data_IF_118473032707
#
_entry.id   IF_118473032707
#
_cell.length_a   1.000
_cell.length_b   1.000
_cell.length_c   1.000
_cell.angle_alpha   90.00
_cell.angle_beta   90.00
_cell.angle_gamma   90.00
#
_symmetry.space_group_name_H-M   'P 1'
#
loop_
_entity.id
_entity.type
_entity.pdbx_description
1 polymer ?
#
# COMPACT_ATOMS: atom_id res chain seq x y z
N UNK A 1 -9.11 12.17 11.29
CA UNK A 1 -8.24 10.74 10.82
C UNK A 1 -7.35 10.21 11.83
N UNK A 2 -7.63 9.05 11.87
CA UNK A 2 -7.25 8.07 13.34
C UNK A 2 -5.32 8.48 13.04
N UNK A 3 -4.21 8.49 13.74
CA UNK A 3 -3.06 8.29 13.75
C UNK A 3 -2.74 6.99 13.27
N UNK A 4 -2.24 5.97 12.84
CA UNK A 4 -2.01 5.10 11.99
C UNK A 4 -0.50 4.38 12.88
N UNK A 5 0.64 5.39 12.63
CA UNK A 5 2.02 5.14 12.74
C UNK A 5 2.23 6.18 13.63
N UNK A 6 3.25 6.00 14.68
CA UNK A 6 3.86 6.66 15.76
C UNK A 6 5.17 7.56 15.08
N UNK A 7 5.85 6.83 14.22
CA UNK A 7 6.75 7.32 13.12
C UNK A 7 6.41 7.29 11.89
N UNK A 8 6.51 7.86 10.87
CA UNK A 8 6.26 7.39 9.46
C UNK A 8 7.29 6.84 9.30
N UNK A 9 7.24 5.65 8.43
CA UNK A 9 8.15 4.75 7.74
C UNK A 9 8.80 5.98 6.49
N UNK A 10 10.10 5.77 6.38
CA UNK A 10 10.63 6.40 5.47
C UNK A 10 9.97 5.91 3.83
N UNK A 11 10.36 6.80 2.71
CA UNK A 11 10.03 6.56 1.26
C UNK A 11 10.83 5.42 0.66
N UNK A 12 12.07 5.23 1.30
CA UNK A 12 12.94 4.73 0.93
C UNK A 12 13.26 2.65 1.98
N UNK A 13 12.61 3.12 3.11
CA UNK A 13 11.59 1.79 3.92
C UNK A 13 10.50 1.20 2.81
N UNK A 14 9.72 2.00 2.44
CA UNK A 14 8.47 1.46 1.84
C UNK A 14 9.10 1.01 0.33
N UNK A 15 9.57 1.78 -0.32
CA UNK A 15 10.51 1.15 -1.62
C UNK A 15 11.12 -0.25 -1.32
N UNK A 16 11.93 -0.42 -0.40
CA UNK A 16 12.79 -1.38 -0.05
C UNK A 16 11.74 -3.01 0.21
N UNK A 17 10.65 -2.80 1.30
CA UNK A 17 9.44 -3.62 1.35
C UNK A 17 8.89 -3.77 0.01
N UNK A 18 8.52 -2.54 -1.20
CA UNK A 18 7.76 -3.01 -2.26
C UNK A 18 8.42 -4.25 -3.27
N UNK A 19 10.38 -3.70 -3.22
CA UNK A 19 11.06 -4.77 -3.84
C UNK A 19 11.16 -6.39 -3.63
N UNK A 20 11.22 -6.01 -2.07
CA UNK A 20 11.11 -7.29 -1.02
C UNK A 20 10.00 -8.09 -1.59
N UNK A 21 8.43 -7.89 -1.63
CA UNK A 21 7.14 -8.95 -2.14
C UNK A 21 7.29 -8.37 -3.23
N UNK A 22 8.11 -8.48 -4.63
CA UNK A 22 8.58 -8.84 -5.83
C UNK A 22 7.33 -7.56 -6.45
N UNK A 23 7.53 -6.17 -6.42
CA UNK A 23 7.24 -4.78 -7.06
C UNK A 23 8.16 -4.69 -7.58
N UNK A 24 8.31 -4.02 -8.68
CA UNK A 24 9.04 -2.50 -8.78
C UNK A 24 9.15 -1.12 -8.21
N UNK A 25 8.54 -1.04 -7.39
CA UNK A 25 8.79 0.07 -6.53
C UNK A 25 7.28 0.74 -6.47
N UNK A 26 7.00 2.23 -6.40
CA UNK A 26 5.78 3.07 -6.04
C UNK A 26 5.32 2.97 -7.42
N UNK A 27 6.36 3.32 -8.59
CA UNK A 27 5.72 3.22 -9.70
C UNK A 27 5.32 1.86 -10.50
N UNK A 28 5.12 0.73 -9.94
CA UNK A 28 4.61 -0.64 -10.18
C UNK A 28 3.09 -0.39 -10.90
N UNK A 29 3.45 -0.29 -12.44
CA UNK A 29 1.63 -0.30 -13.01
C UNK A 29 0.99 -2.11 -13.05
N UNK A 30 1.49 -3.05 -12.49
CA UNK A 30 1.37 -4.45 -12.53
C UNK A 30 -0.24 -4.52 -12.05
N UNK A 31 -1.19 -4.87 -12.36
CA UNK A 31 -2.50 -5.47 -12.15
C UNK A 31 -2.09 -6.83 -10.77
N UNK A 32 -2.81 -6.81 -9.69
CA UNK A 32 -2.28 -8.19 -9.07
C UNK A 32 -3.37 -8.61 -8.25
N UNK A 33 -3.69 -9.22 -7.55
CA UNK A 33 -4.63 -10.17 -6.46
C UNK A 33 -4.13 -10.14 -5.18
N UNK A 34 -4.63 -9.96 -4.29
CA UNK A 34 -4.32 -10.69 -2.68
C UNK A 34 -3.46 -11.76 -2.44
N UNK A 35 -3.70 -12.85 -3.72
CA UNK A 35 -3.07 -13.80 -3.75
C UNK A 35 -2.11 -13.96 -4.31
N UNK A 36 -1.37 -12.88 -4.97
CA UNK A 36 0.43 -12.69 -6.10
C UNK A 36 1.02 -12.31 -4.78
N UNK A 37 0.65 -11.51 -3.76
CA UNK A 37 1.27 -11.35 -2.51
C UNK A 37 1.69 -12.48 -1.30
N UNK A 38 2.92 -12.73 -1.56
CA UNK A 38 3.58 -13.67 -0.74
C UNK A 38 3.39 -13.96 0.43
N UNK A 39 3.02 -15.02 1.23
CA UNK A 39 2.46 -14.84 2.94
C UNK A 39 4.06 -15.05 3.73
N UNK A 40 5.31 -15.75 2.88
CA UNK A 40 6.07 -15.62 4.23
C UNK A 40 7.36 -14.45 3.52
N UNK A 41 7.20 -13.82 2.76
CA UNK A 41 7.99 -12.86 2.30
C UNK A 41 6.91 -12.03 3.41
N UNK A 42 6.07 -11.52 3.40
CA UNK A 42 4.99 -10.88 4.14
C UNK A 42 5.36 -10.80 5.36
N UNK A 43 5.54 -11.83 6.22
CA UNK A 43 6.11 -11.49 7.44
C UNK A 43 7.07 -11.31 7.81
N UNK A 44 7.99 -11.41 7.05
CA UNK A 44 9.48 -10.56 7.22
C UNK A 44 9.43 -9.15 7.36
N UNK A 45 8.39 -8.02 6.53
CA UNK A 45 8.34 -7.19 6.51
C UNK A 45 7.48 -6.54 8.36
N UNK A 46 6.77 -7.50 8.42
CA UNK A 46 6.10 -7.28 9.83
C UNK A 46 7.29 -6.79 10.57
N UNK A 47 7.96 -7.70 11.07
CA UNK A 47 9.34 -6.77 12.07
C UNK A 47 9.81 -5.96 11.36
N UNK A 48 9.98 -5.42 10.06
CA UNK A 48 10.31 -3.65 10.01
C UNK A 48 9.57 -2.63 10.31
N UNK A 49 8.07 -2.92 9.94
CA UNK A 49 6.72 -2.24 10.12
C UNK A 49 6.50 -1.83 11.62
N UNK A 50 6.67 -2.49 12.02
CA UNK A 50 5.91 -3.10 13.92
C UNK A 50 6.43 -1.71 14.55
N UNK A 51 8.14 -1.12 14.07
CA UNK A 51 8.65 -0.15 15.44
C UNK A 51 7.88 0.89 14.88
N UNK A 52 7.18 1.42 13.66
CA UNK A 52 6.69 2.02 13.42
C UNK A 52 4.89 2.65 13.64
N UNK A 53 3.69 1.81 13.82
CA UNK A 53 2.90 1.52 14.05
C UNK A 53 2.71 2.54 15.51
N UNK A 54 1.66 2.43 16.29
CA UNK A 54 0.86 2.32 17.79
C UNK A 54 0.88 1.03 17.86
N UNK A 55 1.02 1.15 19.46
CA UNK A 55 0.98 -0.74 19.45
C UNK A 55 -0.15 -1.14 19.64
N UNK A 56 -1.47 0.00 19.67
CA UNK A 56 -3.32 -0.53 19.59
C UNK A 56 -3.18 -1.08 17.95
N UNK A 57 -2.65 -0.69 17.14
CA UNK A 57 -2.70 -0.51 15.65
C UNK A 57 -1.72 -1.56 15.21
N UNK A 58 -0.47 -2.16 16.03
CA UNK A 58 -0.01 -3.12 15.46
C UNK A 58 -0.15 -3.88 15.53
N UNK A 59 -1.08 -4.40 17.32
CA UNK A 59 -1.43 -5.36 17.39
C UNK A 59 -3.13 -5.80 16.80
N UNK A 60 -4.10 -5.03 16.42
CA UNK A 60 -4.67 -5.01 15.61
C UNK A 60 -4.71 -5.34 13.87
N UNK A 61 -3.76 -4.81 13.71
CA UNK A 61 -2.89 -5.03 12.15
C UNK A 61 -1.87 -6.15 11.98
N UNK A 62 -1.34 -6.33 12.40
CA UNK A 62 0.16 -6.96 12.70
C UNK A 62 -0.24 -8.60 13.26
N UNK A 63 -1.37 -8.47 13.74
CA UNK A 63 -1.55 -10.42 14.75
C UNK A 63 -3.18 -10.84 13.04
N UNK A 64 -2.27 -11.96 13.26
CA UNK A 64 -3.11 -12.99 12.46
C UNK A 64 -3.28 -12.51 11.12
N UNK A 65 -2.70 -12.61 10.40
CA UNK A 65 -2.22 -11.66 8.64
C UNK A 65 -3.34 -12.74 7.85
N UNK A 66 -4.41 -11.92 7.39
CA UNK A 66 -4.97 -12.39 6.63
C UNK A 66 -4.89 -12.08 5.07
N UNK A 67 -5.21 -12.07 3.87
CA UNK A 67 -4.94 -11.70 2.22
C UNK A 67 -5.19 -10.17 2.74
N UNK A 68 -6.83 -10.03 2.56
CA UNK A 68 -7.18 -8.70 3.15
C UNK A 68 -6.27 -7.81 4.09
N UNK A 69 -5.62 -8.45 5.30
CA UNK A 69 -4.68 -7.69 5.64
C UNK A 69 -3.41 -6.86 5.67
N UNK A 70 -3.48 -7.70 4.37
CA UNK A 70 -1.91 -7.55 3.75
C UNK A 70 -1.97 -6.24 2.91
N UNK A 71 -3.21 -6.74 2.16
CA UNK A 71 -3.59 -5.66 1.43
C UNK A 71 -4.13 -3.77 2.13
N UNK A 72 -4.50 -3.90 3.29
CA UNK A 72 -4.99 -3.29 4.16
C UNK A 72 -3.71 -2.58 4.42
N UNK A 73 -2.40 -3.18 5.39
CA UNK A 73 -0.79 -3.02 5.59
C UNK A 73 -0.44 -2.08 4.25
N UNK A 74 -0.41 -2.81 3.11
CA UNK A 74 0.14 -2.86 2.26
C UNK A 74 -0.44 -1.10 1.78
N UNK A 75 -1.63 -1.03 2.00
CA UNK A 75 -2.22 0.15 1.96
C UNK A 75 -1.86 1.83 2.89
N UNK A 76 -1.85 1.47 4.02
CA UNK A 76 -1.01 2.37 5.08
C UNK A 76 0.41 2.79 4.43
N UNK A 77 1.01 1.57 4.26
CA UNK A 77 2.39 2.12 3.82
C UNK A 77 2.19 2.86 2.47
N UNK A 78 1.51 2.50 1.53
CA UNK A 78 1.60 3.86 0.17
C UNK A 78 1.15 5.06 0.72
N UNK A 79 -0.31 5.31 1.41
CA UNK A 79 -0.80 5.87 2.00
C UNK A 79 -0.49 8.02 2.46
N UNK A 80 0.81 6.83 3.15
CA UNK A 80 1.67 7.81 3.86
C UNK A 80 2.62 8.82 2.96
N UNK A 81 2.86 8.14 2.08
CA UNK A 81 3.63 8.39 0.74
C UNK A 81 2.68 9.50 -0.70
N UNK A 82 1.28 9.11 -0.61
CA UNK A 82 0.73 9.57 -1.69
C UNK A 82 0.44 8.95 -2.58
N UNK A 83 0.56 7.61 -2.29
CA UNK A 83 0.07 6.24 -3.22
C UNK A 83 -1.48 5.84 -2.29
N UNK A 84 -1.97 5.34 -3.26
CA UNK A 84 -3.04 4.08 -3.08
C UNK A 84 -3.11 2.82 -3.43
N UNK A 85 -3.93 2.01 -3.37
CA UNK A 85 -4.58 0.85 -4.13
C UNK A 85 -5.76 0.78 -4.79
N UNK A 86 -5.41 1.01 -5.95
CA UNK A 86 -7.00 1.12 -6.52
C UNK A 86 -7.50 -0.06 -6.94
N UNK A 87 -8.68 -0.43 -6.06
CA UNK A 87 -8.90 -1.62 -5.72
C UNK A 87 -10.31 -1.44 -6.94
N UNK A 88 -9.93 -2.39 -8.04
CA UNK A 88 -11.79 -2.96 -8.80
C UNK A 88 -12.02 -4.27 -8.66
N UNK A 89 -13.10 -4.75 -9.00
CA UNK A 89 -13.37 -5.94 -9.34
C UNK A 89 -13.79 -6.64 -10.79
N UNK A 90 -13.03 -6.91 -11.49
CA UNK A 90 -12.88 -7.68 -12.86
C UNK A 90 -13.45 -9.67 -12.37
N UNK A 91 -13.84 -10.16 -13.40
CA UNK A 91 -13.97 -11.24 -13.58
C UNK A 91 -12.74 -11.96 -14.34
N UNK A 92 -12.03 -12.69 -13.69
CA UNK A 92 -10.85 -13.76 -13.87
C UNK A 92 -11.50 -14.77 -14.39
N UNK A 93 -11.53 -15.54 -15.39
CA UNK A 93 -11.62 -16.49 -15.19
C UNK A 93 -13.43 -17.35 -15.03
N UNK A 94 -14.08 -16.23 -15.39
CA UNK A 94 -15.80 -16.63 -15.00
C UNK A 94 -15.94 -16.18 -13.42
N UNK A 95 -14.87 -16.15 -12.54
CA UNK A 95 -15.27 -15.62 -10.86
C UNK A 95 -15.04 -14.23 -11.41
N UNK A 96 -15.74 -13.45 -10.10
CA UNK A 96 -15.78 -12.38 -9.77
C UNK A 96 -14.18 -11.83 -8.38
N UNK A 97 -13.57 -11.00 -9.03
CA UNK A 97 -12.09 -11.11 -8.30
C UNK A 97 -11.46 -9.97 -8.10
N UNK A 98 -11.61 -9.40 -6.65
CA UNK A 98 -11.05 -7.95 -6.97
C UNK A 98 -9.43 -7.88 -7.51
N UNK A 99 -8.92 -7.30 -7.78
CA UNK A 99 -7.40 -6.64 -8.42
C UNK A 99 -7.20 -5.80 -7.85
N UNK A 100 -5.86 -5.38 -7.74
CA UNK A 100 -5.56 -4.05 -6.97
C UNK A 100 -3.90 -3.70 -8.21
N UNK A 101 -4.36 -2.22 -7.83
CA UNK A 101 -2.99 -1.21 -8.92
C UNK A 101 -2.33 -0.18 -7.65
N UNK A 102 -1.02 -0.16 -7.61
CA UNK A 102 -0.65 1.25 -7.01
C UNK A 102 -0.36 2.16 -7.75
N UNK A 103 -0.85 3.42 -7.27
CA UNK A 103 -1.57 4.39 -7.94
C UNK A 103 -1.14 6.03 -7.23
N UNK A 104 -0.41 7.22 -7.62
CA UNK A 104 0.01 8.22 -7.40
C UNK A 104 -1.46 8.67 -6.85
N UNK A 105 -2.00 9.12 -5.85
CA UNK A 105 -3.26 9.51 -5.60
C UNK A 105 -2.58 11.26 -5.80
N UNK A 106 -3.25 11.27 -6.88
CA UNK A 106 -3.44 12.88 -7.59
C UNK A 106 -4.70 13.51 -6.39
N UNK A 107 -3.75 14.68 -5.72
CA UNK A 107 -4.50 15.79 -5.23
C UNK A 107 -5.12 16.72 -6.39
N UNK A 108 -6.50 16.16 -7.15
CA UNK A 108 -7.13 17.21 -8.01
C UNK A 108 -7.39 18.55 -6.51
N UNK A 109 -6.62 19.56 -6.62
CA UNK A 109 -6.72 20.87 -6.54
C UNK A 109 -8.03 21.51 -7.09
N UNK A 110 -8.81 21.61 -6.08
CA UNK A 110 -10.48 22.03 -6.39
C UNK A 110 -10.09 22.70 -7.88
N UNK A 111 -10.57 22.71 -9.02
CA UNK A 111 -10.93 23.43 -10.27
C UNK A 111 -11.36 24.66 -10.37
N UNK A 112 -10.86 25.60 -8.90
CA UNK A 112 -10.53 26.55 -9.33
C UNK A 112 -9.06 26.88 -9.73
N UNK A 113 -8.82 27.01 -11.17
CA UNK A 113 -8.37 27.72 -12.20
C UNK A 113 -6.57 28.00 -11.60
N UNK A 114 -5.82 27.18 -10.81
CA UNK A 114 -4.30 27.60 -11.11
C UNK A 114 -3.70 26.05 -11.37
N UNK A 115 -3.28 25.82 -12.30
CA UNK A 115 -1.94 25.16 -12.82
C UNK A 115 -0.39 25.74 -12.24
N UNK A 116 0.36 24.72 -11.29
CA UNK A 116 1.27 24.91 -11.21
C UNK A 116 1.99 23.41 -11.87
N UNK A 117 2.95 23.86 -12.87
CA UNK A 117 3.39 22.39 -13.65
C UNK A 117 4.90 22.85 -12.69
N UNK A 118 5.42 21.64 -12.38
CA UNK A 118 6.68 21.76 -12.14
C UNK A 118 7.11 20.34 -12.82
N UNK A 119 7.51 20.14 -13.60
CA UNK A 119 8.10 19.34 -14.67
C UNK A 119 9.96 19.56 -14.11
N UNK A 120 10.28 18.64 -13.28
CA UNK A 120 12.28 18.16 -13.25
C UNK A 120 12.71 18.01 -14.21
#
# INVERSE_FOLDING_TARGET
MTELFRKVPSKELVEEILIHLQFLGFNDNRIFTKFDISKERFNDILIWIEPYYLPCKAKRFLSDITDNKRITILRHLLKVHKYDLLGQEKIVNGIKTTVYQIRVVMEYSDLSGDYVMEFS
#
